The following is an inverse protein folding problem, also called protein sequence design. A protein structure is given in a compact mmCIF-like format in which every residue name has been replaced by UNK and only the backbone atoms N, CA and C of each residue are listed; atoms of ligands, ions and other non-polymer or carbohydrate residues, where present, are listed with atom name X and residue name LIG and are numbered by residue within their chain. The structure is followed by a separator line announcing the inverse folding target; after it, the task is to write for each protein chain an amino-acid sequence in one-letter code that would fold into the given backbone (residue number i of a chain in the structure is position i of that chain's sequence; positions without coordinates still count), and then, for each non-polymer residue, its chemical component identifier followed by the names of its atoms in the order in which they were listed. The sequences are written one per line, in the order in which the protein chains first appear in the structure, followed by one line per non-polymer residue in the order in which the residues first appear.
data_IF_488949579158
#
_entry.id   IF_488949579158
#
_cell.length_a   1.000
_cell.length_b   1.000
_cell.length_c   1.000
_cell.angle_alpha   90.00
_cell.angle_beta   90.00
_cell.angle_gamma   90.00
#
_symmetry.space_group_name_H-M   'P 1'
#
loop_
_entity.id
_entity.type
_entity.pdbx_description
1 polymer ?
#
# COMPACT_ATOMS: atom_id res chain seq x y z
N UNK A 1 14.65 12.54 19.11
CA UNK A 1 12.85 12.51 19.06
C UNK A 1 12.35 12.41 17.55
N UNK A 2 12.10 10.95 16.83
CA UNK A 2 11.69 11.05 15.96
C UNK A 2 10.05 11.25 15.61
N UNK A 3 9.86 12.67 15.31
CA UNK A 3 8.20 12.89 14.44
C UNK A 3 7.89 11.54 13.74
N UNK A 4 6.96 10.87 13.93
CA UNK A 4 6.19 10.20 13.30
C UNK A 4 5.41 10.92 12.33
N UNK A 5 6.43 11.27 11.02
CA UNK A 5 4.96 11.98 10.21
C UNK A 5 3.96 11.41 9.55
N UNK A 6 3.61 9.57 10.12
CA UNK A 6 2.48 9.00 9.45
C UNK A 6 1.50 8.58 10.36
N UNK A 7 1.84 9.18 11.25
CA UNK A 7 0.44 9.13 13.03
C UNK A 7 -1.00 8.86 12.34
N UNK A 8 -1.60 9.43 10.92
CA UNK A 8 -2.31 8.99 10.24
C UNK A 8 -2.53 7.72 9.17
N UNK A 9 -1.35 7.59 9.15
CA UNK A 9 -0.91 6.50 8.16
C UNK A 9 -0.78 4.83 8.74
N UNK A 10 -1.47 3.93 8.23
CA UNK A 10 -1.41 2.51 8.82
C UNK A 10 -0.22 1.52 7.90
N UNK A 11 0.90 1.09 8.10
CA UNK A 11 1.45 -0.02 7.44
C UNK A 11 0.68 -1.00 7.20
N UNK A 12 0.72 -1.00 5.71
CA UNK A 12 -0.55 -2.58 5.32
C UNK A 12 0.42 -3.69 4.61
N UNK A 13 1.21 -3.28 3.97
CA UNK A 13 2.64 -4.20 3.84
C UNK A 13 3.99 -3.35 4.18
N UNK A 14 4.72 -4.04 4.86
CA UNK A 14 6.23 -4.17 5.48
C UNK A 14 7.40 -4.15 4.60
N UNK A 15 7.03 -5.30 3.54
CA UNK A 15 8.02 -5.63 2.61
C UNK A 15 8.14 -4.67 1.32
N UNK A 16 6.93 -4.21 1.12
CA UNK A 16 7.08 -3.22 0.30
C UNK A 16 7.14 -1.77 0.56
N UNK A 17 6.84 -1.67 1.47
CA UNK A 17 6.72 -0.24 2.40
C UNK A 17 5.58 0.31 2.27
N UNK A 18 3.97 -0.26 1.96
CA UNK A 18 2.90 0.09 1.45
C UNK A 18 2.90 0.65 2.77
N UNK A 19 2.13 2.23 2.85
CA UNK A 19 1.10 2.74 3.77
C UNK A 19 -0.37 2.84 3.53
N UNK A 20 -1.34 3.00 4.03
CA UNK A 20 -2.79 2.79 4.13
C UNK A 20 -2.85 3.96 4.79
N UNK A 21 -3.75 5.29 4.39
CA UNK A 21 -4.75 6.33 5.50
C UNK A 21 -5.99 6.36 5.19
N UNK A 22 -6.68 6.64 5.94
CA UNK A 22 -8.14 6.83 5.78
C UNK A 22 -8.48 7.89 5.45
N UNK A 23 -9.27 8.62 4.21
CA UNK A 23 -9.15 9.94 4.11
C UNK A 23 -10.80 10.68 4.74
N UNK A 24 -11.81 9.35 3.82
CA UNK A 24 -13.17 9.96 4.64
C UNK A 24 -14.00 9.13 3.96
N UNK A 25 -15.08 8.48 4.58
CA UNK A 25 -16.11 7.47 3.75
C UNK A 25 -15.30 6.15 3.54
N UNK A 26 -15.39 5.77 2.52
CA UNK A 26 -14.87 4.62 1.14
C UNK A 26 -13.74 5.21 0.64
N UNK A 27 -13.12 6.34 1.08
CA UNK A 27 -11.77 7.01 0.27
C UNK A 27 -10.70 6.72 1.55
N UNK A 28 -9.93 5.98 0.51
CA UNK A 28 -8.67 5.86 0.76
C UNK A 28 -7.35 6.12 -0.22
N UNK A 29 -5.99 6.48 0.81
CA UNK A 29 -5.18 6.66 0.11
C UNK A 29 -3.87 5.89 0.37
N UNK A 30 -3.49 5.51 -0.67
CA UNK A 30 -2.23 4.82 -0.17
C UNK A 30 -0.89 5.32 -0.86
N UNK A 31 0.39 5.11 -0.12
CA UNK A 31 1.48 5.27 -0.62
C UNK A 31 2.40 4.02 -0.17
N UNK A 32 3.16 3.35 -1.77
CA UNK A 32 4.48 2.36 -1.99
C UNK A 32 5.62 2.82 -2.31
N UNK A 33 6.09 2.43 -1.69
CA UNK A 33 8.02 2.98 -2.21
C UNK A 33 8.08 2.11 -3.51
N UNK A 34 8.44 2.56 -4.86
CA UNK A 34 8.59 1.99 -6.04
C UNK A 34 9.79 1.25 -5.55
N UNK A 35 9.70 -0.29 -5.52
CA UNK A 35 10.47 -1.02 -5.80
C UNK A 35 11.54 -1.51 -6.66
N UNK A 36 11.18 -1.03 -7.82
CA UNK A 36 12.28 -0.84 -8.94
C UNK A 36 13.27 -0.20 -8.93
N UNK A 37 13.25 0.83 -8.23
CA UNK A 37 14.43 1.26 -7.18
C UNK A 37 15.64 0.90 -6.58
N UNK A 38 15.29 -0.06 -5.97
CA UNK A 38 15.83 -1.45 -5.52
C UNK A 38 16.86 -1.71 -6.23
N UNK A 39 16.67 -1.71 -7.68
CA UNK A 39 17.78 -2.41 -8.68
C UNK A 39 19.44 -2.38 -8.65
N UNK A 40 20.02 -3.02 -8.21
CA UNK A 40 21.16 -3.26 -7.65
C UNK A 40 21.95 -2.87 -8.98
N UNK A 41 21.57 -3.12 -10.48
CA UNK A 41 22.26 -2.55 -11.56
C UNK A 41 22.50 -1.25 -12.20
N UNK A 42 21.35 -0.34 -11.09
CA UNK A 42 21.48 0.88 -11.13
C UNK A 42 22.64 1.63 -10.29
N UNK A 43 23.81 2.23 -10.43
CA UNK A 43 24.57 3.06 -9.73
C UNK A 43 23.62 4.07 -8.31
N UNK A 44 22.82 4.73 -9.07
CA UNK A 44 22.19 5.75 -8.26
C UNK A 44 21.52 5.18 -7.50
N UNK A 45 20.80 4.69 -7.80
CA UNK A 45 19.75 3.71 -6.99
C UNK A 45 20.55 2.97 -5.72
N UNK A 46 21.44 2.43 -5.54
CA UNK A 46 22.10 1.62 -5.02
C UNK A 46 22.01 1.81 -3.21
N UNK A 47 21.99 3.26 -3.35
CA UNK A 47 21.87 4.04 -1.66
C UNK A 47 20.35 3.49 -1.05
N UNK A 48 19.66 3.15 -2.10
CA UNK A 48 18.62 3.03 -1.42
C UNK A 48 18.50 1.37 -0.96
N UNK A 49 18.62 0.93 -1.78
CA UNK A 49 19.16 -0.77 -1.11
C UNK A 49 19.81 -0.40 -0.08
N UNK A 50 20.91 -0.44 0.22
CA UNK A 50 21.76 0.17 1.44
C UNK A 50 21.34 0.39 2.38
N UNK A 51 19.91 1.12 2.48
CA UNK A 51 19.71 1.98 3.41
C UNK A 51 18.60 0.75 4.01
N UNK A 52 17.87 0.12 2.78
CA UNK A 52 16.60 -0.30 3.30
C UNK A 52 17.24 -1.94 4.44
N UNK A 53 18.02 -2.57 3.88
CA UNK A 53 19.01 -3.32 4.26
C UNK A 53 19.58 -3.10 5.58
N UNK A 54 20.38 -1.51 5.91
CA UNK A 54 20.89 -1.74 7.35
C UNK A 54 19.99 -0.42 8.09
N UNK A 55 19.18 -0.01 7.49
CA UNK A 55 18.23 0.88 8.83
C UNK A 55 16.86 0.24 8.88
N UNK A 56 16.24 0.37 10.00
CA UNK A 56 14.78 -0.12 10.17
C UNK A 56 13.83 0.67 9.51
N UNK A 57 12.83 -0.09 9.36
CA UNK A 57 11.26 0.50 8.57
C UNK A 57 10.98 1.93 8.80
N UNK A 58 11.09 2.16 9.74
CA UNK A 58 10.13 3.52 10.68
C UNK A 58 11.59 4.70 10.36
N UNK A 59 12.98 4.57 9.85
CA UNK A 59 14.01 5.22 10.50
C UNK A 59 14.31 5.13 8.22
N UNK A 60 14.24 4.26 7.45
CA UNK A 60 13.85 4.24 6.29
C UNK A 60 12.74 5.19 6.02
N UNK A 61 11.79 5.01 6.37
CA UNK A 61 10.31 5.97 5.98
C UNK A 61 10.65 7.03 6.50
N UNK A 62 10.91 7.76 7.41
CA UNK A 62 11.59 8.45 7.99
C UNK A 62 12.48 10.12 7.24
N UNK A 63 13.67 9.07 6.44
CA UNK A 63 14.34 9.41 5.73
C UNK A 63 13.67 9.80 4.10
N UNK A 64 12.78 9.11 3.44
CA UNK A 64 12.59 9.05 2.30
C UNK A 64 11.27 9.60 1.97
N UNK A 65 9.97 9.70 2.79
CA UNK A 65 8.89 9.63 2.88
C UNK A 65 8.19 10.87 2.16
N UNK A 66 8.92 12.24 2.32
CA UNK A 66 9.17 13.46 2.01
C UNK A 66 9.37 13.65 0.17
N UNK A 67 10.40 12.67 -0.32
CA UNK A 67 10.59 12.55 -1.55
C UNK A 67 9.92 12.23 -2.81
N UNK A 68 8.55 12.80 -3.10
CA UNK A 68 7.55 11.88 -3.83
C UNK A 68 7.81 11.59 -5.10
N UNK A 69 9.11 11.26 -5.89
CA UNK A 69 9.82 10.47 -6.82
C UNK A 69 9.85 9.21 -6.24
N UNK A 70 9.93 9.09 -5.12
CA UNK A 70 10.15 7.66 -4.48
C UNK A 70 9.36 6.77 -4.38
N UNK A 71 7.83 7.37 -4.41
CA UNK A 71 6.31 7.20 -3.76
C UNK A 71 5.52 6.65 -5.00
N UNK A 72 4.85 5.60 -5.20
CA UNK A 72 3.72 5.43 -5.58
C UNK A 72 2.77 5.98 -4.64
N UNK A 73 2.06 6.95 -4.75
CA UNK A 73 1.04 7.34 -4.30
C UNK A 73 -0.67 7.80 -4.66
N UNK A 74 -1.52 7.40 -4.70
CA UNK A 74 -2.82 7.12 -4.99
C UNK A 74 -3.74 7.09 -4.47
N UNK A 75 -5.50 8.02 -4.17
CA UNK A 75 -6.36 7.75 -3.90
C UNK A 75 -7.45 6.66 -4.45
N UNK A 76 -8.00 5.76 -3.52
CA UNK A 76 -9.28 4.96 -4.08
C UNK A 76 -10.09 5.51 -3.42
N UNK A 77 -11.27 5.45 -4.55
CA UNK A 77 -12.51 6.03 -4.18
C UNK A 77 -13.51 4.90 -3.96
N UNK A 78 -13.53 4.18 -3.25
CA UNK A 78 -14.14 2.64 -3.49
C UNK A 78 -15.52 2.39 -4.41
N UNK A 79 -16.67 3.72 -3.98
CA UNK A 79 -17.66 3.84 -4.77
C UNK A 79 -17.67 4.36 -6.01
N UNK A 80 -16.05 4.71 -7.26
CA UNK A 80 -16.25 4.68 -8.08
C UNK A 80 -16.14 3.52 -8.91
N UNK A 81 -16.31 2.12 -8.30
CA UNK A 81 -15.51 1.03 -8.99
C UNK A 81 -17.10 0.04 -8.72
N UNK A 82 -17.80 -0.69 -9.66
CA UNK A 82 -18.88 -1.37 -9.36
C UNK A 82 -18.77 -2.54 -8.39
N UNK A 83 -19.67 -3.31 -7.99
CA UNK A 83 -19.77 -4.59 -7.31
C UNK A 83 -19.13 -5.69 -8.37
N UNK A 84 -19.51 -5.46 -9.32
CA UNK A 84 -18.81 -6.65 -10.16
C UNK A 84 -17.48 -6.37 -10.48
N UNK A 85 -16.71 -5.13 -10.37
CA UNK A 85 -15.53 -5.03 -10.76
C UNK A 85 -14.87 -4.95 -9.77
N UNK A 86 -15.16 -4.42 -8.25
CA UNK A 86 -14.82 -5.13 -6.78
C UNK A 86 -14.24 -6.75 -6.65
N UNK A 87 -15.92 -7.64 -7.29
CA UNK A 87 -16.05 -8.99 -7.04
C UNK A 87 -14.33 -9.13 -7.77
N UNK A 88 -14.23 -8.71 -9.11
CA UNK A 88 -13.15 -9.11 -10.42
C UNK A 88 -11.51 -9.42 -9.37
N UNK A 89 -11.56 -8.44 -9.11
CA UNK A 89 -10.53 -7.90 -8.68
C UNK A 89 -9.91 -8.99 -7.56
N UNK A 90 -10.84 -8.66 -6.26
CA UNK A 90 -10.76 -9.75 -5.57
C UNK A 90 -10.49 -10.68 -5.31
N UNK A 91 -11.06 -11.46 -6.56
CA UNK A 91 -11.10 -13.13 -7.00
C UNK A 91 -9.80 -12.96 -8.07
N UNK A 92 -9.26 -12.19 -8.03
CA UNK A 92 -7.61 -12.37 -8.75
C UNK A 92 -6.66 -12.55 -7.66
N UNK A 93 -7.11 -12.01 -6.62
CA UNK A 93 -6.38 -12.30 -5.38
C UNK A 93 -6.73 -13.18 -4.40
N UNK A 94 -7.87 -14.08 -4.91
CA UNK A 94 -8.68 -15.61 -4.02
C UNK A 94 -9.24 -14.79 -3.40
N UNK A 95 -9.63 -13.81 -3.12
CA UNK A 95 -10.84 -13.43 -2.32
C UNK A 95 -12.24 -13.56 -2.52
N UNK A 96 -13.02 -14.08 -1.78
CA UNK A 96 -14.36 -13.80 -1.61
C UNK A 96 -14.61 -12.67 -1.15
N UNK A 97 -16.13 -12.07 -1.80
CA UNK A 97 -16.84 -10.76 -1.26
C UNK A 97 -18.47 -11.26 -1.77
N UNK A 98 -18.81 -10.91 -0.49
CA UNK A 98 -20.29 -10.83 -0.76
C UNK A 98 -21.28 -9.50 -0.65
N UNK A 99 -20.28 -8.70 -1.23
CA UNK A 99 -21.20 -6.88 -1.07
C UNK A 99 -20.91 -6.48 -0.08
N UNK A 100 -20.55 -7.24 0.76
CA UNK A 100 -20.80 -6.43 2.48
C UNK A 100 -19.59 -7.37 3.52
N UNK A 101 -18.86 -8.35 2.82
CA UNK A 101 -17.69 -8.96 4.09
C UNK A 101 -16.83 -9.40 2.74
N UNK A 102 -15.38 -9.03 2.88
CA UNK A 102 -14.00 -9.82 2.63
C UNK A 102 -14.30 -11.57 3.11
N UNK A 103 -14.33 -12.12 2.64
CA UNK A 103 -13.67 -13.40 3.51
C UNK A 103 -12.15 -14.03 3.52
N UNK A 104 -11.63 -13.84 4.40
CA UNK A 104 -10.02 -14.14 4.58
C UNK A 104 -9.90 -16.04 4.68
N UNK A 105 -9.33 -16.34 3.77
CA UNK A 105 -8.78 -17.76 4.47
C UNK A 105 -8.01 -17.93 5.41
N UNK A 106 -7.47 -17.13 5.84
CA UNK A 106 -6.43 -16.91 7.06
C UNK A 106 -6.52 -16.39 8.51
N UNK A 107 -8.45 -15.90 8.55
CA UNK A 107 -8.59 -15.24 10.01
C UNK A 107 -8.37 -14.25 10.55
N UNK A 108 -7.23 -13.11 9.44
CA UNK A 108 -6.50 -12.32 10.41
C UNK A 108 -7.76 -11.12 9.50
N UNK A 109 -7.46 -9.86 10.72
CA UNK A 109 -8.85 -8.62 10.35
C UNK A 109 -7.96 -7.67 9.73
N UNK A 110 -8.03 -6.99 8.57
CA UNK A 110 -8.50 -5.87 7.78
C UNK A 110 -10.12 -5.22 8.02
N UNK A 111 -10.05 -4.00 8.37
CA UNK A 111 -11.40 -3.74 7.60
C UNK A 111 -11.47 -3.80 6.20
N UNK A 112 -12.75 -4.49 6.02
CA UNK A 112 -13.39 -5.28 4.45
C UNK A 112 -13.21 -4.04 3.56
N UNK A 113 -13.33 -2.58 3.65
CA UNK A 113 -13.28 -1.28 2.80
C UNK A 113 -11.79 -1.18 2.59
N UNK A 114 -10.96 -0.94 3.45
CA UNK A 114 -9.21 -0.86 3.57
C UNK A 114 -8.69 -2.42 2.96
N UNK A 115 -9.04 -3.35 2.51
CA UNK A 115 -8.39 -4.01 1.98
C UNK A 115 -9.44 -4.04 0.49
N UNK A 116 -10.24 -4.01 0.20
CA UNK A 116 -10.40 -3.78 -0.95
C UNK A 116 -9.75 -2.67 -1.53
N UNK A 117 -10.01 -1.55 -1.05
CA UNK A 117 -9.38 -0.26 -1.44
C UNK A 117 -7.36 -0.62 -2.15
N UNK A 118 -6.78 -1.21 -0.77
CA UNK A 118 -5.46 -1.83 -1.42
C UNK A 118 -5.86 -2.78 -2.48
N UNK A 119 -6.42 -3.86 -2.71
CA UNK A 119 -6.17 -4.75 -3.86
C UNK A 119 -6.59 -4.10 -5.04
N UNK A 120 -7.73 -2.85 -5.14
CA UNK A 120 -7.47 -1.74 -6.59
C UNK A 120 -6.30 -1.45 -6.44
N UNK A 121 -5.79 -0.73 -5.44
CA UNK A 121 -4.29 -0.27 -5.48
C UNK A 121 -3.30 -0.96 -6.49
N UNK A 122 -3.64 -2.28 -5.84
CA UNK A 122 -2.66 -3.55 -5.79
C UNK A 122 -2.67 -3.73 -7.69
N UNK A 123 -3.97 -3.48 -8.00
CA UNK A 123 -4.54 -4.32 -9.35
C UNK A 123 -4.04 -2.96 -10.43
N UNK A 124 -3.99 -1.81 -10.53
CA UNK A 124 -3.77 -0.46 -10.81
C UNK A 124 -2.95 -0.22 -10.86
N UNK A 125 -1.63 -0.19 -10.06
CA UNK A 125 0.00 0.24 -9.87
C UNK A 125 0.73 -1.12 -10.54
N UNK A 126 0.82 -2.51 -10.10
CA UNK A 126 1.41 -3.34 -10.07
C UNK A 126 0.60 -4.63 -11.49
N UNK A 127 -0.12 -4.31 -11.68
CA UNK A 127 -0.47 -5.20 -13.07
C UNK A 127 -0.70 -4.29 -14.64
#
# INVERSE_FOLDING_TARGET
MSLMKTKDWVNTDPDNFQFCQKVAGKVFRFKEFDLSLFNPSISDTMKYLNDRDNMTTEAFVDKYWNDTELWIEQEIDIEQYTLEEIQDILDSYGYEYDGEFVTFQTGDYYEADALIAECIFEYETQY
#
